data_IF_658298620952
#
_entry.id   IF_658298620952
#
_cell.length_a   1.000
_cell.length_b   1.000
_cell.length_c   1.000
_cell.angle_alpha   90.00
_cell.angle_beta   90.00
_cell.angle_gamma   90.00
#
_symmetry.space_group_name_H-M   'P 1'
#
loop_
_entity.id
_entity.type
_entity.pdbx_description
1 polymer ?
#
# COMPACT_ATOMS: atom_id res chain seq x y z
N UNK A 1 -11.61 -10.19 -10.47
CA UNK A 1 -11.77 -8.83 -9.04
C UNK A 1 -10.91 -7.72 -10.16
N UNK A 2 -11.87 -6.63 -10.84
CA UNK A 2 -11.45 -5.40 -11.56
C UNK A 2 -10.25 -4.74 -10.54
N UNK A 3 -10.52 -4.26 -9.29
CA UNK A 3 -9.27 -3.51 -8.61
C UNK A 3 -9.29 -2.34 -8.67
N UNK A 4 -8.11 -1.28 -9.55
CA UNK A 4 -8.77 -0.04 -9.46
C UNK A 4 -9.68 0.89 -10.66
N UNK A 5 -9.96 -0.21 -11.28
CA UNK A 5 -10.82 -0.16 -12.82
C UNK A 5 -11.97 -0.30 -12.52
N UNK A 6 -12.40 -0.81 -11.44
CA UNK A 6 -13.90 -0.93 -10.92
C UNK A 6 -15.21 0.50 -11.34
N UNK A 7 -14.65 1.29 -11.52
CA UNK A 7 -15.62 2.48 -11.75
C UNK A 7 -15.37 2.51 -13.37
N UNK A 8 -14.51 2.77 -13.78
CA UNK A 8 -14.84 2.31 -15.41
C UNK A 8 -15.24 1.29 -15.64
N UNK A 9 -15.24 0.05 -15.23
CA UNK A 9 -15.82 -1.06 -15.72
C UNK A 9 -17.46 -0.76 -15.54
N UNK A 10 -17.76 -0.44 -14.29
CA UNK A 10 -19.09 -0.37 -14.02
C UNK A 10 -19.91 0.80 -15.10
N UNK A 11 -19.23 2.18 -15.06
CA UNK A 11 -19.48 3.35 -15.72
C UNK A 11 -19.36 2.89 -17.53
N UNK A 12 -18.23 2.38 -17.67
CA UNK A 12 -18.23 2.33 -19.20
C UNK A 12 -18.95 0.92 -19.82
N UNK A 13 -18.72 -0.16 -19.08
CA UNK A 13 -18.90 -1.36 -19.94
C UNK A 13 -20.34 -1.97 -19.41
N UNK A 14 -21.08 -1.51 -17.95
CA UNK A 14 -22.59 -2.04 -17.46
C UNK A 14 -22.99 -1.09 -17.68
N UNK A 15 -22.83 0.52 -17.68
CA UNK A 15 -23.89 1.30 -17.91
C UNK A 15 -24.35 1.48 -16.03
N UNK A 16 -23.61 1.14 -15.10
CA UNK A 16 -24.20 1.02 -14.01
C UNK A 16 -24.40 2.78 -13.21
N UNK A 17 -25.44 3.53 -13.08
CA UNK A 17 -25.30 4.53 -12.68
C UNK A 17 -25.11 4.73 -11.23
N UNK A 18 -25.90 3.64 -10.42
CA UNK A 18 -25.87 3.37 -8.97
C UNK A 18 -24.55 2.43 -8.61
N UNK A 19 -23.90 2.70 -7.88
CA UNK A 19 -22.53 1.83 -7.05
C UNK A 19 -22.32 2.88 -5.90
N UNK A 20 -21.51 2.50 -4.30
CA UNK A 20 -21.03 2.51 -3.80
C UNK A 20 -19.88 3.28 -4.11
N UNK A 21 -19.52 4.90 -3.47
CA UNK A 21 -18.36 5.76 -4.02
C UNK A 21 -17.48 4.54 -3.76
N UNK A 22 -16.06 4.62 -4.57
CA UNK A 22 -15.11 4.53 -4.66
C UNK A 22 -13.73 5.29 -3.97
N UNK A 23 -12.88 5.08 -2.76
CA UNK A 23 -12.22 5.64 -2.64
C UNK A 23 -10.71 4.76 -3.21
N UNK A 24 -9.76 5.30 -4.00
CA UNK A 24 -8.38 5.06 -3.85
C UNK A 24 -7.46 5.95 -3.09
N UNK A 25 -6.15 4.81 -2.55
CA UNK A 25 -5.80 5.16 -1.41
C UNK A 25 -4.34 5.02 -2.26
N UNK A 26 -3.40 5.61 -2.28
CA UNK A 26 -2.20 4.91 -2.90
C UNK A 26 -1.17 4.85 -2.10
N UNK A 27 -0.51 3.42 -1.46
CA UNK A 27 0.66 3.25 -0.47
C UNK A 27 1.71 3.13 -1.32
N UNK A 28 2.70 3.18 -1.10
CA UNK A 28 4.07 3.82 -1.28
C UNK A 28 5.30 2.78 -0.76
N UNK A 29 6.13 2.39 -1.01
CA UNK A 29 7.41 2.02 -0.09
C UNK A 29 8.62 2.38 -0.72
N UNK A 30 10.06 1.91 -0.33
CA UNK A 30 10.95 2.16 -0.23
C UNK A 30 12.10 1.04 -0.23
N UNK A 31 12.75 1.06 -1.00
CA UNK A 31 13.82 -0.14 -0.28
C UNK A 31 15.48 0.33 0.04
N UNK A 32 15.85 0.08 1.09
CA UNK A 32 17.11 0.36 1.30
C UNK A 32 17.89 -1.22 1.32
N UNK A 33 19.42 -0.87 1.88
CA UNK A 33 19.96 -2.04 2.60
C UNK A 33 20.00 -2.61 3.29
N UNK A 34 19.69 -3.58 3.72
CA UNK A 34 19.79 -4.62 5.25
C UNK A 34 19.53 -4.02 6.10
N UNK A 35 19.22 -3.27 7.32
CA UNK A 35 19.44 -2.85 8.63
C UNK A 35 19.92 -3.57 8.96
N UNK A 36 18.99 -5.05 9.36
CA UNK A 36 19.97 -6.13 10.51
C UNK A 36 19.68 -7.17 9.95
N UNK A 37 21.18 -7.83 10.87
CA UNK A 37 22.05 -9.15 10.40
C UNK A 37 20.43 -10.73 10.39
N UNK A 38 19.10 -10.14 11.23
CA UNK A 38 18.35 -11.09 11.55
C UNK A 38 16.97 -11.14 10.88
N UNK A 39 16.78 -12.12 10.35
CA UNK A 39 15.36 -12.01 9.46
C UNK A 39 14.16 -11.18 10.20
N UNK A 40 13.86 -10.13 11.03
CA UNK A 40 12.75 -10.12 12.05
C UNK A 40 12.49 -8.97 11.36
N UNK A 41 10.69 -8.86 11.18
CA UNK A 41 10.35 -7.37 10.85
C UNK A 41 9.56 -6.69 12.16
N UNK A 42 9.53 -5.29 11.84
CA UNK A 42 9.02 -4.42 12.59
C UNK A 42 8.18 -3.74 12.53
N UNK A 43 7.33 -2.81 13.17
CA UNK A 43 5.95 -2.41 13.50
C UNK A 43 6.67 -1.00 14.25
N UNK A 44 6.55 0.37 13.42
CA UNK A 44 6.74 1.41 13.90
C UNK A 44 5.57 2.39 14.26
N UNK A 45 5.30 2.97 15.48
CA UNK A 45 3.79 3.47 15.75
C UNK A 45 4.25 5.25 15.39
N UNK A 46 3.66 5.75 14.47
CA UNK A 46 4.37 6.96 14.07
C UNK A 46 3.17 8.09 14.92
N UNK A 47 3.85 9.79 15.24
CA UNK A 47 2.96 9.91 15.92
C UNK A 47 1.73 10.84 15.34
N UNK A 48 1.95 10.19 14.19
CA UNK A 48 0.19 11.01 13.53
C UNK A 48 -0.54 9.89 13.77
N UNK A 49 -0.21 8.54 14.26
CA UNK A 49 -0.96 7.52 14.42
C UNK A 49 -1.06 6.86 12.77
N UNK A 50 0.15 7.07 11.99
CA UNK A 50 0.20 5.61 10.59
C UNK A 50 1.19 4.73 11.70
N UNK A 51 1.33 3.78 10.90
CA UNK A 51 1.81 2.62 11.01
C UNK A 51 3.05 2.44 10.10
N UNK A 52 4.57 2.35 10.30
CA UNK A 52 4.98 1.98 9.54
C UNK A 52 6.09 0.56 9.74
N UNK A 53 5.73 -0.63 8.22
CA UNK A 53 6.47 -1.69 8.59
C UNK A 53 8.18 -1.45 8.09
N UNK A 54 9.01 -2.65 8.92
CA UNK A 54 10.19 -3.53 7.91
C UNK A 54 9.92 -4.51 7.93
N UNK A 55 10.51 -5.07 6.38
CA UNK A 55 10.64 -6.39 6.76
C UNK A 55 12.18 -6.75 5.91
N UNK A 56 12.72 -7.74 5.80
CA UNK A 56 13.57 -8.65 5.27
C UNK A 56 13.05 -8.63 3.71
N UNK A 57 13.75 -7.98 2.65
CA UNK A 57 13.49 -8.66 1.12
C UNK A 57 14.95 -8.98 0.74
N UNK A 58 14.70 -10.21 -0.01
CA UNK A 58 15.58 -10.56 -1.26
C UNK A 58 17.02 -10.84 -0.24
N UNK A 59 17.16 -10.86 1.16
CA UNK A 59 18.58 -10.96 1.37
C UNK A 59 19.26 -10.16 2.24
N UNK A 60 19.99 -8.77 0.77
CA UNK A 60 20.60 -7.84 0.91
C UNK A 60 19.36 -6.68 1.64
N UNK A 61 18.04 -6.45 1.09
CA UNK A 61 17.65 -5.00 1.08
C UNK A 61 16.45 -5.13 2.41
N UNK A 62 15.94 -3.90 2.83
CA UNK A 62 15.03 -4.29 3.86
C UNK A 62 13.72 -3.40 3.25
N UNK A 63 12.37 -3.67 3.16
CA UNK A 63 11.29 -2.56 2.61
C UNK A 63 10.93 -2.08 4.06
N UNK A 64 10.78 -0.47 3.60
CA UNK A 64 10.50 0.60 4.29
C UNK A 64 8.90 0.91 3.78
N UNK A 65 7.84 0.35 4.69
CA UNK A 65 6.47 1.14 4.00
C UNK A 65 5.39 1.19 5.09
N UNK A 66 4.15 1.58 4.68
CA UNK A 66 3.76 2.20 3.97
C UNK A 66 3.20 3.90 4.03
N UNK A 67 3.45 4.65 2.97
CA UNK A 67 2.37 5.73 2.99
C UNK A 67 1.47 5.97 2.94
N UNK A 68 0.12 6.50 3.00
CA UNK A 68 -1.29 6.73 3.63
C UNK A 68 -1.62 7.96 2.60
N UNK A 69 -1.17 8.32 1.00
CA UNK A 69 -1.56 9.24 0.39
C UNK A 69 -3.20 9.22 -0.46
N UNK A 70 -3.84 9.87 -0.21
CA UNK A 70 -5.16 10.27 -0.67
C UNK A 70 -5.03 10.52 -2.60
N UNK A 71 -5.46 10.10 -3.17
CA UNK A 71 -5.45 10.21 -4.62
C UNK A 71 -6.32 11.61 -4.97
#
# INVERSE_FOLDING_TARGET
>A
MTGPWIDHVLVNLLNCKEYPPIRLVRGSYILVPKLYTYDRSYIFQNGDKCIIFTMPHQEEFTFLGITDCNH
#
